data_IF_476499971086
#
_entry.id   IF_476499971086
#
_cell.length_a   1.000
_cell.length_b   1.000
_cell.length_c   1.000
_cell.angle_alpha   90.00
_cell.angle_beta   90.00
_cell.angle_gamma   90.00
#
_symmetry.space_group_name_H-M   'P 1'
#
loop_
_entity.id
_entity.type
_entity.pdbx_description
1 polymer ?
#
# COMPACT_ATOMS: atom_id res chain seq x y z
N UNK A 1 41.89 16.46 -3.74
CA UNK A 1 41.23 16.03 -4.53
C UNK A 1 39.59 16.46 -4.74
N UNK A 2 38.67 16.91 -5.51
CA UNK A 2 37.54 17.07 -5.57
C UNK A 2 36.92 16.11 -5.29
N UNK A 3 35.79 15.78 -4.19
CA UNK A 3 35.28 14.33 -4.00
C UNK A 3 34.58 14.27 -5.03
N UNK A 4 35.04 13.22 -5.86
CA UNK A 4 33.94 12.05 -7.02
C UNK A 4 32.46 12.54 -6.62
N UNK A 5 31.67 12.96 -6.60
CA UNK A 5 30.24 13.12 -6.11
C UNK A 5 29.87 11.65 -7.04
N UNK A 6 29.30 10.38 -5.93
CA UNK A 6 29.20 9.18 -6.36
C UNK A 6 27.55 9.01 -6.03
N UNK A 7 26.41 8.70 -7.42
CA UNK A 7 25.31 8.89 -7.23
C UNK A 7 25.03 7.69 -6.86
N UNK A 8 25.47 6.54 -6.61
CA UNK A 8 25.02 5.63 -5.74
C UNK A 8 25.50 5.21 -4.44
N UNK A 9 26.36 6.35 -4.16
CA UNK A 9 26.55 6.50 -2.42
C UNK A 9 25.48 7.20 -2.16
N UNK A 10 24.93 8.44 -2.49
CA UNK A 10 24.14 9.09 -1.86
C UNK A 10 22.61 8.08 -2.13
N UNK A 11 22.39 7.61 -3.60
CA UNK A 11 21.32 6.84 -3.38
C UNK A 11 21.41 5.28 -2.56
N UNK A 12 22.01 5.09 -2.16
CA UNK A 12 22.50 4.03 -1.10
C UNK A 12 21.81 4.72 0.30
N UNK A 13 22.51 6.16 0.71
CA UNK A 13 22.37 6.98 2.05
C UNK A 13 20.24 6.99 2.17
N UNK A 14 19.71 7.72 0.69
CA UNK A 14 18.66 7.54 0.62
C UNK A 14 17.60 6.67 0.81
N UNK A 15 18.50 5.24 0.56
CA UNK A 15 17.38 4.13 0.03
C UNK A 15 17.02 3.67 2.09
N UNK A 16 18.36 4.05 2.83
CA UNK A 16 18.48 3.95 4.26
C UNK A 16 17.54 4.84 4.96
N UNK A 17 17.44 6.24 4.28
CA UNK A 17 16.46 7.07 5.13
C UNK A 17 14.94 6.45 4.85
N UNK A 18 14.85 6.15 3.32
CA UNK A 18 13.31 5.62 3.71
C UNK A 18 12.80 5.02 4.12
N UNK A 19 13.93 3.60 4.46
CA UNK A 19 13.77 2.45 5.57
C UNK A 19 13.52 2.95 6.86
N UNK A 20 14.44 3.95 7.63
CA UNK A 20 13.98 4.69 8.66
C UNK A 20 13.03 5.37 8.76
N UNK A 21 12.38 6.47 7.81
CA UNK A 21 11.60 7.24 8.15
C UNK A 21 10.04 6.37 8.64
N UNK A 22 9.08 5.55 8.20
CA UNK A 22 7.85 5.27 8.74
C UNK A 22 7.64 4.91 10.37
N UNK A 23 6.76 5.61 10.48
CA UNK A 23 6.23 5.36 12.03
C UNK A 23 4.98 4.66 12.17
N UNK A 24 5.20 4.43 13.44
CA UNK A 24 2.80 4.18 13.09
C UNK A 24 2.47 2.85 12.21
N UNK A 25 1.42 3.06 11.90
CA UNK A 25 1.08 1.86 10.85
C UNK A 25 1.62 2.84 9.00
N UNK A 26 2.60 3.57 9.03
CA UNK A 26 2.84 4.02 7.68
C UNK A 26 3.67 3.47 7.35
N UNK A 27 4.02 2.94 5.84
CA UNK A 27 4.76 2.37 5.06
C UNK A 27 5.73 3.07 4.23
N UNK A 28 7.17 2.91 3.67
CA UNK A 28 7.90 3.40 2.54
C UNK A 28 9.05 2.24 2.47
N UNK A 29 8.92 2.22 0.81
CA UNK A 29 9.47 1.18 0.41
C UNK A 29 9.72 1.71 -1.35
N UNK A 30 11.29 1.17 -1.41
CA UNK A 30 12.01 1.91 -2.35
C UNK A 30 12.38 0.48 -3.17
N UNK A 31 11.19 0.45 -4.24
CA UNK A 31 10.97 -0.48 -5.48
C UNK A 31 11.69 -1.08 -6.49
N UNK A 32 12.43 -0.04 -7.26
CA UNK A 32 13.63 0.01 -8.04
C UNK A 32 14.36 0.50 -7.84
N UNK A 33 15.55 0.40 -8.79
CA UNK A 33 16.43 0.92 -9.31
C UNK A 33 17.37 0.92 -10.11
N UNK A 34 17.90 1.69 -10.81
CA UNK A 34 18.61 1.89 -11.92
C UNK A 34 19.87 2.60 -12.34
N UNK A 35 20.63 1.94 -12.23
CA UNK A 35 22.35 2.67 -11.99
C UNK A 35 22.82 3.04 -13.02
N UNK A 36 24.05 3.75 -13.48
CA UNK A 36 23.73 4.55 -14.96
C UNK A 36 25.51 4.66 -14.70
N UNK A 37 26.42 4.57 -15.39
CA UNK A 37 26.31 3.49 -16.52
C UNK A 37 26.12 2.00 -16.14
N UNK A 38 26.70 1.53 -14.92
CA UNK A 38 26.58 0.50 -13.95
C UNK A 38 27.52 -0.68 -14.51
N UNK A 39 28.54 0.02 -14.88
CA UNK A 39 30.63 -0.38 -15.17
C UNK A 39 30.69 -0.37 -13.51
N UNK A 40 31.18 -1.83 -13.27
CA UNK A 40 31.47 -2.21 -11.74
C UNK A 40 33.18 -0.85 -11.86
N UNK A 41 33.76 -0.44 -12.73
CA UNK A 41 34.80 0.43 -12.66
C UNK A 41 34.41 1.81 -13.04
N UNK A 42 33.19 2.08 -13.09
CA UNK A 42 33.16 3.17 -13.11
C UNK A 42 32.23 3.99 -12.28
N UNK A 43 32.58 5.28 -12.29
CA UNK A 43 31.52 5.55 -10.73
C UNK A 43 30.05 6.38 -11.38
N UNK A 44 29.45 6.10 -10.67
CA UNK A 44 27.75 6.30 -11.46
C UNK A 44 27.59 7.47 -11.28
N UNK A 45 27.06 8.33 -12.87
CA UNK A 45 26.60 9.63 -12.47
C UNK A 45 25.75 9.78 -12.39
N UNK A 46 24.31 8.58 -12.41
CA UNK A 46 23.30 9.00 -12.31
C UNK A 46 22.51 7.53 -11.69
N UNK A 47 21.77 7.44 -10.65
CA UNK A 47 20.92 6.77 -10.01
C UNK A 47 19.38 6.99 -9.97
N UNK A 48 18.52 6.39 -10.48
CA UNK A 48 16.81 6.70 -10.66
C UNK A 48 16.43 5.47 -9.76
N UNK A 49 15.63 5.98 -9.07
CA UNK A 49 14.73 4.71 -7.67
C UNK A 49 12.95 5.13 -7.97
N UNK A 50 12.59 3.83 -7.27
CA UNK A 50 10.63 4.30 -7.05
C UNK A 50 10.94 4.59 -5.67
N UNK A 51 10.10 5.09 -5.00
CA UNK A 51 9.65 5.04 -3.84
C UNK A 51 7.91 5.04 -3.45
N UNK A 52 7.86 4.18 -2.77
CA UNK A 52 6.29 3.87 -2.63
C UNK A 52 6.24 3.94 -1.24
N UNK A 53 5.16 4.95 -0.61
CA UNK A 53 5.29 5.72 0.93
C UNK A 53 3.71 5.64 0.82
N UNK A 54 2.94 5.39 2.00
CA UNK A 54 1.91 4.84 2.28
C UNK A 54 1.36 5.46 4.01
N UNK A 55 0.64 5.96 4.58
CA UNK A 55 -0.14 6.44 5.68
C UNK A 55 -1.92 6.15 5.53
N UNK A 56 -2.35 5.87 6.59
CA UNK A 56 -3.94 5.80 7.20
C UNK A 56 -3.80 7.44 6.71
N UNK A 57 -3.72 8.50 7.47
CA UNK A 57 -4.40 9.85 6.89
C UNK A 57 -2.98 10.62 6.12
N UNK A 58 -3.65 11.67 6.03
CA UNK A 58 -2.96 12.93 4.88
C UNK A 58 -1.96 13.27 5.44
N UNK A 59 -2.16 13.64 7.03
CA UNK A 59 -1.17 13.78 7.68
C UNK A 59 0.41 13.50 7.68
N UNK A 60 -0.13 12.40 8.30
CA UNK A 60 0.96 11.15 8.53
C UNK A 60 2.11 10.89 7.16
N UNK A 61 0.92 11.02 6.06
CA UNK A 61 1.77 10.56 5.01
C UNK A 61 2.51 11.93 4.46
N UNK A 62 2.08 13.19 5.00
CA UNK A 62 2.95 14.52 4.80
C UNK A 62 3.90 14.54 5.14
N UNK A 63 3.92 14.47 6.98
CA UNK A 63 5.00 14.39 7.52
C UNK A 63 5.98 12.99 7.10
N UNK A 64 5.61 11.71 6.97
CA UNK A 64 6.57 10.96 6.05
C UNK A 64 7.50 11.21 4.70
N UNK A 65 6.97 12.09 3.77
CA UNK A 65 7.66 12.40 3.07
C UNK A 65 8.46 13.41 3.01
N UNK A 66 7.90 14.40 3.96
CA UNK A 66 8.45 15.62 4.42
C UNK A 66 10.51 14.79 5.32
N UNK A 67 10.26 13.76 6.07
CA UNK A 67 11.00 13.19 6.73
C UNK A 67 12.23 12.28 5.97
N UNK A 68 11.48 11.87 4.49
CA UNK A 68 12.05 11.12 3.53
C UNK A 68 12.94 12.25 2.84
N UNK A 69 12.06 12.80 2.26
CA UNK A 69 12.95 14.60 1.68
C UNK A 69 13.12 14.11 0.33
N UNK A 70 11.41 14.22 -0.34
CA UNK A 70 11.02 13.86 -1.79
C UNK A 70 10.06 14.50 -2.32
N UNK A 71 9.89 15.18 -3.51
CA UNK A 71 8.48 15.56 -4.10
C UNK A 71 8.04 13.90 -4.76
N UNK A 72 7.06 13.99 -4.39
CA UNK A 72 6.00 12.83 -4.63
C UNK A 72 5.14 13.19 -6.25
N UNK A 73 5.84 12.54 -7.18
CA UNK A 73 5.51 12.61 -8.44
C UNK A 73 3.72 12.05 -9.06
N UNK A 74 3.16 11.53 -8.15
CA UNK A 74 1.71 10.70 -8.17
C UNK A 74 1.37 10.53 -6.65
N UNK A 75 0.17 11.22 -6.34
CA UNK A 75 -0.56 10.86 -4.81
C UNK A 75 -2.11 10.58 -5.19
N UNK A 76 -2.67 9.23 -4.02
CA UNK A 76 -4.03 9.29 -4.10
C UNK A 76 -4.42 9.47 -2.60
N UNK A 77 -5.53 10.67 -2.13
CA UNK A 77 -5.96 10.08 -1.28
C UNK A 77 -7.13 9.08 -0.52
N UNK A 78 -6.55 8.86 0.77
CA UNK A 78 -7.82 8.12 1.56
C UNK A 78 -9.07 8.26 0.78
N UNK A 79 -9.43 7.13 0.79
CA UNK A 79 -11.19 6.83 0.29
C UNK A 79 -11.82 6.03 1.42
N UNK A 80 -12.85 6.62 1.86
CA UNK A 80 -13.76 5.71 3.11
C UNK A 80 -14.78 4.96 1.69
N UNK A 81 -14.49 3.86 2.33
CA UNK A 81 -16.20 2.86 1.89
C UNK A 81 -17.22 3.48 2.66
N UNK A 82 -18.62 3.33 1.78
CA UNK A 82 -19.68 4.09 2.27
C UNK A 82 -20.84 3.25 1.98
N UNK A 83 -21.98 3.68 2.11
CA UNK A 83 -23.43 3.62 1.88
C UNK A 83 -23.86 2.04 1.48
N UNK A 84 -24.67 1.44 1.16
CA UNK A 84 -25.70 0.45 1.52
C UNK A 84 -24.98 -0.58 1.22
N UNK A 85 -23.48 -0.70 0.43
CA UNK A 85 -22.49 -1.92 0.37
C UNK A 85 -22.04 -2.12 1.84
N UNK A 86 -21.40 -1.14 2.37
CA UNK A 86 -20.63 -1.26 3.96
C UNK A 86 -22.05 -1.85 4.86
N UNK A 87 -22.91 -1.10 4.53
CA UNK A 87 -23.74 -1.41 6.22
C UNK A 87 -24.28 -2.38 5.68
N UNK A 88 -24.41 -3.45 4.33
CA UNK A 88 -25.10 -4.17 4.27
C UNK A 88 -23.90 -5.49 4.72
N UNK A 89 -22.54 -5.50 4.26
CA UNK A 89 -21.23 -5.99 5.12
C UNK A 89 -21.40 -6.00 6.68
N UNK A 90 -21.45 -5.03 7.34
CA UNK A 90 -21.32 -4.98 8.82
C UNK A 90 -22.76 -5.59 9.06
N UNK A 91 -23.95 -5.74 8.40
CA UNK A 91 -24.83 -6.63 8.97
C UNK A 91 -24.96 -7.82 8.60
N UNK A 92 -24.41 -8.49 7.66
CA UNK A 92 -24.06 -10.08 7.06
C UNK A 92 -23.17 -10.27 8.12
N UNK A 93 -21.88 -9.77 8.53
CA UNK A 93 -20.40 -10.12 9.33
C UNK A 93 -20.70 -9.50 10.73
N UNK A 94 -21.90 -9.48 11.73
CA UNK A 94 -21.84 -9.00 13.26
C UNK A 94 -20.33 -8.95 14.02
N UNK A 95 -19.95 -8.42 13.87
CA UNK A 95 -19.02 -8.80 15.13
C UNK A 95 -17.39 -8.95 14.59
N UNK A 96 -17.29 -8.47 13.01
CA UNK A 96 -15.90 -9.06 12.64
C UNK A 96 -15.04 -7.39 12.62
N UNK A 97 -13.80 -7.17 12.31
CA UNK A 97 -12.98 -6.12 12.91
C UNK A 97 -13.43 -5.37 11.64
N UNK A 98 -13.08 -3.90 11.42
CA UNK A 98 -12.94 -2.95 10.50
C UNK A 98 -11.31 -2.83 10.67
N UNK A 99 -11.23 -2.90 9.09
CA UNK A 99 -10.10 -2.59 8.96
C UNK A 99 -9.65 -1.28 7.45
N UNK A 100 -8.55 -0.81 7.49
CA UNK A 100 -8.09 -0.01 6.01
C UNK A 100 -7.14 -0.89 5.70
N UNK A 101 -7.79 -0.67 4.32
CA UNK A 101 -6.48 -1.63 2.94
C UNK A 101 -5.33 -0.66 3.31
N UNK A 102 -4.51 -1.18 3.24
CA UNK A 102 -3.21 -0.71 2.94
C UNK A 102 -3.00 -0.99 1.61
N UNK A 103 -3.41 -1.39 0.63
CA UNK A 103 -3.44 -1.58 -0.92
C UNK A 103 -4.34 -1.23 -1.93
N UNK A 104 -3.80 -0.75 -2.90
CA UNK A 104 -4.79 0.38 -3.73
C UNK A 104 -6.11 -1.21 -4.12
N UNK A 105 -7.23 -1.28 -4.81
CA UNK A 105 -8.05 -1.73 -5.37
C UNK A 105 -8.96 -1.22 -6.01
N UNK A 106 -10.04 -1.94 -6.86
CA UNK A 106 -10.52 -0.75 -7.57
C UNK A 106 -11.53 -0.45 -7.27
N UNK A 107 -11.73 -1.18 -5.89
CA UNK A 107 -13.37 -0.36 -4.84
C UNK A 107 -12.58 1.04 -4.97
N UNK A 108 -11.43 1.55 -4.71
CA UNK A 108 -11.35 2.84 -4.06
C UNK A 108 -11.45 4.08 -4.98
N UNK A 109 -10.87 3.37 -6.18
CA UNK A 109 -11.51 4.38 -7.40
C UNK A 109 -13.36 4.64 -7.55
N UNK A 110 -13.71 3.58 -7.45
CA UNK A 110 -15.36 3.54 -7.27
C UNK A 110 -15.41 4.63 -6.51
N UNK A 111 -15.21 4.39 -5.56
CA UNK A 111 -16.22 5.35 -4.10
C UNK A 111 -14.91 6.14 -4.25
N UNK A 112 -14.10 6.63 -5.17
CA UNK A 112 -13.70 8.32 -5.45
C UNK A 112 -14.51 8.87 -6.24
N UNK A 113 -15.04 8.15 -7.53
CA UNK A 113 -15.74 8.66 -8.43
C UNK A 113 -17.52 8.83 -7.48
N UNK A 114 -17.76 8.52 -6.24
CA UNK A 114 -18.64 9.07 -5.82
C UNK A 114 -19.98 7.86 -5.63
N UNK A 115 -19.19 6.58 -6.10
CA UNK A 115 -20.51 5.08 -6.30
C UNK A 115 -20.01 4.46 -4.82
N UNK A 116 -21.28 4.20 -3.84
CA UNK A 116 -21.51 3.45 -2.71
C UNK A 116 -20.42 2.13 -3.15
N UNK A 117 -19.52 2.16 -2.33
CA UNK A 117 -18.32 0.94 -2.42
C UNK A 117 -17.61 0.45 -1.02
N UNK A 118 -17.52 -0.61 -1.01
CA UNK A 118 -17.18 -1.78 0.18
C UNK A 118 -16.61 -2.62 -0.02
N UNK A 119 -15.69 -3.31 0.97
CA UNK A 119 -14.47 -4.25 0.83
C UNK A 119 -15.14 -5.45 2.11
N UNK A 120 -14.70 -6.65 1.50
CA UNK A 120 -15.23 -8.09 2.03
C UNK A 120 -13.56 -8.19 2.28
N UNK A 121 -12.64 -8.04 3.77
CA UNK A 121 -11.54 -8.91 3.67
C UNK A 121 -11.76 -10.46 4.05
N UNK A 122 -10.70 -11.28 3.36
CA UNK A 122 -10.76 -12.67 3.76
C UNK A 122 -9.42 -12.99 4.41
N UNK A 123 -8.93 -13.62 5.74
CA UNK A 123 -8.06 -13.94 6.67
C UNK A 123 -6.72 -14.45 5.36
N UNK A 124 -5.93 -13.62 5.24
CA UNK A 124 -4.61 -14.68 4.63
C UNK A 124 -3.94 -15.32 5.78
N UNK A 125 -3.52 -16.40 4.87
CA UNK A 125 -2.42 -17.29 6.21
C UNK A 125 -1.37 -17.03 5.81
N UNK A 126 -0.28 -17.26 6.53
CA UNK A 126 1.22 -17.49 6.43
C UNK A 126 1.93 -16.31 7.01
N UNK A 127 0.86 -15.22 7.38
CA UNK A 127 1.13 -14.12 8.25
C UNK A 127 0.74 -13.30 7.28
N UNK A 128 -0.43 -13.11 6.49
CA UNK A 128 -1.22 -12.13 5.73
C UNK A 128 0.10 -11.89 4.45
N UNK A 129 0.87 -12.48 3.93
CA UNK A 129 2.09 -12.75 3.23
C UNK A 129 0.92 -12.66 1.58
N UNK A 130 1.56 -11.92 0.51
CA UNK A 130 0.72 -11.24 -0.49
C UNK A 130 1.98 -11.13 -1.75
N UNK A 131 1.44 -11.49 -3.02
CA UNK A 131 2.54 -11.00 -3.94
C UNK A 131 3.71 -12.54 -4.33
N UNK A 132 3.54 -13.18 -3.36
CA UNK A 132 4.67 -14.49 -3.08
C UNK A 132 3.64 -15.54 -3.51
N UNK A 133 4.11 -16.72 -3.93
CA UNK A 133 4.26 -18.01 -3.99
C UNK A 133 3.93 -18.69 -2.58
N UNK A 134 3.76 -17.92 -1.62
CA UNK A 134 3.34 -18.44 -0.12
C UNK A 134 1.90 -17.88 0.31
N UNK A 135 1.55 -17.46 -0.64
CA UNK A 135 0.28 -16.75 -0.41
C UNK A 135 -0.97 -17.70 -0.09
N UNK A 136 -1.68 -17.61 0.46
CA UNK A 136 -2.64 -18.78 0.91
C UNK A 136 -4.01 -18.07 1.90
N UNK A 137 -4.96 -18.78 1.52
CA UNK A 137 -6.19 -18.56 2.03
C UNK A 137 -6.92 -20.01 2.36
N UNK A 138 -7.64 -20.27 3.30
CA UNK A 138 -7.99 -21.37 3.33
C UNK A 138 -9.21 -21.80 3.15
N UNK A 139 -9.82 -22.75 2.34
CA UNK A 139 -11.17 -23.17 1.61
C UNK A 139 -12.41 -22.89 3.13
N UNK A 140 -12.05 -22.81 4.22
CA UNK A 140 -12.94 -22.72 5.44
C UNK A 140 -12.99 -20.84 5.28
N UNK A 141 -11.57 -20.38 5.21
CA UNK A 141 -11.97 -18.73 5.34
C UNK A 141 -12.65 -18.05 3.79
N UNK A 142 -12.35 -18.97 3.19
CA UNK A 142 -12.89 -18.78 1.45
C UNK A 142 -14.41 -18.54 1.66
N UNK A 143 -15.09 -19.94 1.83
CA UNK A 143 -16.05 -20.37 2.29
C UNK A 143 -16.71 -19.11 3.40
N UNK A 144 -16.44 -19.18 4.23
CA UNK A 144 -17.66 -18.32 5.34
C UNK A 144 -17.27 -16.68 4.77
N UNK A 145 -16.32 -16.68 3.73
CA UNK A 145 -16.54 -14.95 2.95
C UNK A 145 -17.23 -14.79 1.93
N UNK A 146 -17.61 -16.28 1.68
CA UNK A 146 -18.53 -15.64 0.59
C UNK A 146 -19.93 -16.25 1.01
N UNK A 147 -20.03 -16.57 1.87
CA UNK A 147 -21.37 -16.70 2.50
C UNK A 147 -21.64 -15.19 2.86
N UNK A 148 -21.13 -14.32 3.83
CA UNK A 148 -20.98 -13.06 3.71
C UNK A 148 -21.75 -12.19 2.65
N UNK A 149 -20.39 -12.62 2.04
CA UNK A 149 -20.44 -11.48 0.76
C UNK A 149 -22.26 -11.95 0.37
N UNK A 150 -22.38 -13.19 -0.05
CA UNK A 150 -23.81 -13.40 -0.81
C UNK A 150 -25.07 -12.81 0.34
N UNK A 151 -25.06 -13.00 1.38
CA UNK A 151 -25.75 -12.84 2.35
C UNK A 151 -25.99 -10.43 2.19
N UNK A 152 -24.77 -9.88 2.30
CA UNK A 152 -24.58 -8.51 2.06
C UNK A 152 -24.94 -8.16 0.69
N UNK A 153 -24.68 -8.86 -0.89
CA UNK A 153 -25.59 -8.74 -1.91
C UNK A 153 -26.63 -8.68 -2.21
N UNK A 154 -27.68 -9.89 -1.14
CA UNK A 154 -29.39 -10.10 -1.29
C UNK A 154 -29.60 -9.08 -0.30
N UNK A 155 -28.95 -8.46 0.65
CA UNK A 155 -29.65 -6.90 1.38
C UNK A 155 -29.11 -5.47 0.59
N UNK A 156 -28.45 -5.89 -0.69
CA UNK A 156 -28.84 -4.59 -1.49
C UNK A 156 -29.40 -4.53 -2.61
N UNK A 157 -30.04 -5.97 -3.48
CA UNK A 157 -30.85 -6.25 -4.27
C UNK A 157 -31.98 -5.94 -4.11
#
# INVERSE_FOLDING_TARGET
MAHRQDALVEAAAFVQRVAAAPKGDAVATVGSFVVEPGGSNVIPERVTLTVDARATTPEALDELVATIGFEPTWRTQPVPMSGAPLEALRAAAPGAPELVSGAGHDAASLAAAGVPSAMLFVRSRNGGISHHPDEYSSEEDIEAALEVLIDAVARIS
#
